data_IF_916122699097
#
_entry.id   IF_916122699097
#
_cell.length_a   1.000
_cell.length_b   1.000
_cell.length_c   1.000
_cell.angle_alpha   90.00
_cell.angle_beta   90.00
_cell.angle_gamma   90.00
#
_symmetry.space_group_name_H-M   'P 1'
#
loop_
_entity.id
_entity.type
_entity.pdbx_description
1 polymer ?
#
# COMPACT_ATOMS: atom_id res chain seq x y z
N UNK A 1 16.11 -9.18 -14.65
CA UNK A 1 14.95 -8.98 -13.76
C UNK A 1 15.72 -8.61 -12.54
N UNK A 2 15.93 -6.83 -11.84
CA UNK A 2 16.92 -6.67 -10.94
C UNK A 2 16.58 -6.51 -9.86
N UNK A 3 17.64 -6.33 -8.99
CA UNK A 3 17.26 -6.55 -6.76
C UNK A 3 17.13 -5.19 -6.92
N UNK A 4 16.58 -4.63 -5.56
CA UNK A 4 16.88 -3.33 -5.27
C UNK A 4 17.17 -3.06 -3.89
N UNK A 5 18.64 -2.77 -3.51
CA UNK A 5 18.72 -2.45 -2.14
C UNK A 5 19.46 -1.22 -1.98
N UNK A 6 18.36 -1.03 -0.47
CA UNK A 6 18.27 0.17 0.53
C UNK A 6 18.99 0.03 1.68
N UNK A 7 20.39 0.46 2.21
CA UNK A 7 21.65 0.75 3.19
C UNK A 7 21.28 1.87 3.47
N UNK A 8 20.84 1.51 5.27
CA UNK A 8 21.23 3.02 5.86
C UNK A 8 20.02 4.34 5.22
N UNK A 9 19.48 4.26 4.19
CA UNK A 9 18.60 5.40 3.74
C UNK A 9 17.69 6.07 4.43
N UNK A 10 18.17 7.33 4.40
CA UNK A 10 17.86 8.69 5.77
C UNK A 10 17.43 9.54 4.56
N UNK A 11 16.46 10.57 4.92
CA UNK A 11 16.28 11.51 4.39
C UNK A 11 15.45 13.07 5.39
N UNK A 12 16.20 14.05 5.29
CA UNK A 12 15.87 15.17 6.47
C UNK A 12 15.67 16.83 5.54
N UNK A 13 14.68 17.14 5.41
CA UNK A 13 14.72 18.78 5.43
C UNK A 13 14.92 19.62 6.42
N UNK A 14 16.25 20.70 6.10
CA UNK A 14 16.47 21.15 7.28
C UNK A 14 16.41 20.62 8.53
N UNK A 15 15.80 20.90 9.62
CA UNK A 15 16.14 20.26 10.68
C UNK A 15 14.79 18.90 10.85
N UNK A 16 13.86 18.64 9.93
CA UNK A 16 12.92 17.94 10.22
C UNK A 16 13.42 16.32 9.47
N UNK A 17 13.45 15.21 10.11
CA UNK A 17 13.74 13.89 9.60
C UNK A 17 12.46 13.62 9.08
N UNK A 18 12.48 13.51 7.64
CA UNK A 18 10.82 12.69 7.55
C UNK A 18 11.06 11.12 7.13
N UNK A 19 12.35 10.67 6.42
CA UNK A 19 12.93 9.24 6.48
C UNK A 19 13.89 9.14 7.68
N UNK A 20 13.58 8.57 8.57
CA UNK A 20 14.75 7.71 9.23
C UNK A 20 15.20 6.35 8.97
N UNK A 21 16.26 6.05 9.26
CA UNK A 21 17.34 4.70 8.86
C UNK A 21 16.96 3.31 8.33
N UNK A 22 16.29 3.64 6.81
CA UNK A 22 15.69 2.27 6.23
C UNK A 22 16.54 1.47 5.53
N UNK A 23 16.84 0.32 6.22
CA UNK A 23 17.80 -0.77 5.12
C UNK A 23 16.66 -2.14 4.73
N UNK A 24 16.49 -2.23 3.36
CA UNK A 24 15.70 -2.83 2.78
C UNK A 24 16.51 -3.88 1.21
N UNK A 25 15.49 -4.91 1.04
CA UNK A 25 16.03 -5.50 0.22
C UNK A 25 14.94 -6.19 -0.54
N UNK A 26 14.70 -5.61 -2.11
CA UNK A 26 13.68 -6.46 -2.93
C UNK A 26 14.38 -7.53 -3.06
N UNK A 27 13.49 -8.43 -3.51
CA UNK A 27 13.90 -9.80 -4.48
C UNK A 27 13.65 -8.98 -6.32
N UNK A 28 14.32 -9.93 -7.10
CA UNK A 28 14.13 -9.62 -8.62
C UNK A 28 12.91 -10.44 -8.87
N UNK A 29 11.61 -9.28 -9.46
CA UNK A 29 10.19 -9.50 -9.91
C UNK A 29 9.54 -9.65 -8.88
N UNK A 30 9.53 -9.27 -6.93
CA UNK A 30 9.09 -8.86 -6.26
C UNK A 30 8.39 -7.33 -6.19
N UNK A 31 7.44 -7.27 -5.58
CA UNK A 31 6.11 -6.25 -5.67
C UNK A 31 6.39 -5.84 -4.16
N UNK A 32 7.10 -4.77 -3.95
CA UNK A 32 6.91 -4.32 -2.33
C UNK A 32 6.24 -3.14 -2.49
N UNK A 33 4.90 -2.95 -1.38
CA UNK A 33 3.87 -1.81 -1.42
C UNK A 33 4.13 -1.65 -0.18
N UNK A 34 4.35 -0.56 -0.05
CA UNK A 34 4.42 0.54 1.01
C UNK A 34 3.15 1.81 1.35
N UNK A 35 2.70 1.46 3.04
CA UNK A 35 1.87 2.05 3.55
C UNK A 35 1.71 2.62 4.66
N UNK A 36 1.45 3.40 4.97
CA UNK A 36 1.36 4.10 6.00
C UNK A 36 0.05 5.72 6.51
N UNK A 37 0.46 5.78 7.47
CA UNK A 37 -0.39 7.65 7.44
C UNK A 37 -0.16 8.38 6.46
N UNK A 38 -0.62 9.41 6.14
CA UNK A 38 -0.20 10.13 5.53
C UNK A 38 1.20 11.74 5.86
N UNK A 39 1.81 11.20 5.20
CA UNK A 39 3.43 12.18 6.07
C UNK A 39 4.44 11.46 6.46
N UNK A 40 4.30 10.16 6.39
CA UNK A 40 4.48 9.23 7.30
C UNK A 40 6.33 9.01 6.18
N UNK A 41 6.26 9.38 5.16
CA UNK A 41 8.05 9.07 4.36
C UNK A 41 7.45 8.89 3.32
N UNK A 42 6.22 8.14 2.86
CA UNK A 42 6.15 6.63 1.65
C UNK A 42 7.02 7.52 0.16
N UNK A 43 6.15 8.44 -0.13
CA UNK A 43 6.64 9.15 -1.60
C UNK A 43 7.99 9.77 -1.56
N UNK A 44 8.03 10.06 -0.21
CA UNK A 44 9.83 10.54 -0.38
C UNK A 44 10.80 9.47 -0.46
N UNK A 45 10.09 8.15 0.10
CA UNK A 45 11.54 7.03 0.04
C UNK A 45 11.17 6.63 -1.90
N UNK A 46 9.90 6.78 -2.19
CA UNK A 46 10.07 6.56 -3.84
C UNK A 46 10.39 7.52 -4.62
N UNK A 47 10.42 8.78 -4.27
CA UNK A 47 11.29 9.95 -5.19
C UNK A 47 12.85 9.77 -4.43
N UNK A 48 13.50 9.02 -3.25
CA UNK A 48 14.76 8.92 -3.38
C UNK A 48 15.48 7.86 -3.85
N UNK A 49 14.61 6.79 -4.25
CA UNK A 49 14.53 5.88 -5.54
C UNK A 49 14.77 6.07 -6.48
N UNK A 50 13.92 7.28 -7.57
CA UNK A 50 13.94 7.39 -8.46
C UNK A 50 14.76 8.76 -8.90
N UNK A 51 15.55 9.20 -7.42
CA UNK A 51 16.30 10.16 -8.00
C UNK A 51 15.97 11.39 -7.79
N UNK A 52 14.23 11.59 -7.64
CA UNK A 52 14.07 13.26 -7.82
C UNK A 52 14.46 13.88 -6.68
N UNK A 53 14.96 12.99 -5.74
CA UNK A 53 15.83 13.48 -4.47
C UNK A 53 16.65 12.85 -3.90
N UNK A 54 17.88 13.26 -3.33
CA UNK A 54 19.00 12.86 -2.95
C UNK A 54 18.96 12.38 -1.07
N UNK A 55 19.54 11.35 -0.71
CA UNK A 55 19.40 11.21 0.40
C UNK A 55 19.96 12.09 1.23
N UNK A 56 19.93 12.25 2.68
CA UNK A 56 21.04 12.39 3.27
C UNK A 56 21.77 12.02 3.92
N UNK A 57 21.82 10.51 3.93
CA UNK A 57 22.45 9.13 4.15
C UNK A 57 21.93 8.03 3.48
N UNK A 58 22.83 6.71 3.23
CA UNK A 58 22.22 5.75 2.83
C UNK A 58 22.91 5.36 1.83
N UNK A 59 23.02 4.46 1.22
CA UNK A 59 23.03 3.90 -0.35
C UNK A 59 21.76 2.83 -1.07
N UNK A 60 21.41 3.59 -2.20
CA UNK A 60 20.89 3.03 -3.01
C UNK A 60 21.18 2.32 -4.16
N UNK A 61 21.09 1.23 -4.32
CA UNK A 61 21.87 -0.08 -5.20
C UNK A 61 20.53 -0.80 -6.10
N UNK A 62 20.98 -1.04 -7.46
CA UNK A 62 20.21 -1.51 -8.43
C UNK A 62 20.97 -2.67 -8.58
N UNK A 63 20.47 -3.95 -9.18
CA UNK A 63 21.48 -5.01 -9.23
C UNK A 63 23.05 -5.26 -8.85
N UNK A 64 22.86 -4.81 -7.71
CA UNK A 64 24.10 -4.66 -6.95
C UNK A 64 25.10 -2.78 -7.67
N UNK A 65 24.67 -2.34 -8.80
CA UNK A 65 25.55 -1.14 -8.70
C UNK A 65 24.49 0.25 -7.99
N UNK A 66 25.80 0.82 -7.17
CA UNK A 66 25.29 1.99 -7.09
C UNK A 66 24.65 3.15 -7.62
N UNK A 67 23.46 3.51 -7.64
CA UNK A 67 22.74 4.86 -8.41
C UNK A 67 22.19 5.86 -7.52
N UNK A 68 23.06 5.90 -6.43
CA UNK A 68 22.77 6.95 -5.35
C UNK A 68 22.75 8.22 -5.93
N UNK A 69 23.89 8.69 -6.54
CA UNK A 69 24.11 9.76 -7.33
C UNK A 69 23.71 10.20 -8.40
N UNK A 70 23.24 8.99 -8.91
CA UNK A 70 22.76 8.38 -10.46
C UNK A 70 21.92 9.88 -11.27
N UNK A 71 21.89 10.19 -12.26
CA UNK A 71 20.67 11.20 -12.65
C UNK A 71 19.70 10.52 -13.02
N UNK A 72 18.43 10.65 -12.42
CA UNK A 72 16.86 10.05 -13.01
C UNK A 72 16.94 9.70 -13.95
N UNK A 73 16.91 9.91 -15.17
CA UNK A 73 17.27 9.46 -16.40
C UNK A 73 17.88 8.44 -16.76
N UNK A 74 19.09 7.86 -16.21
CA UNK A 74 20.25 7.20 -16.04
C UNK A 74 19.72 5.79 -15.03
N UNK A 75 19.06 5.90 -14.27
CA UNK A 75 18.54 5.00 -13.57
C UNK A 75 17.96 3.74 -13.73
N UNK A 76 17.69 3.73 -15.18
CA UNK A 76 16.79 2.25 -15.32
C UNK A 76 15.18 2.18 -14.82
N UNK A 77 14.95 2.93 -14.35
CA UNK A 77 14.08 3.19 -13.54
C UNK A 77 12.56 3.73 -13.98
N UNK A 78 11.42 3.65 -14.00
CA UNK A 78 9.76 4.22 -14.67
C UNK A 78 9.30 4.37 -13.45
N UNK A 79 8.62 5.50 -13.69
CA UNK A 79 7.54 5.88 -12.44
C UNK A 79 6.11 6.27 -12.76
N UNK A 80 5.14 5.87 -12.33
CA UNK A 80 4.07 6.21 -12.11
C UNK A 80 3.35 7.20 -11.40
N UNK A 81 2.86 8.14 -11.81
CA UNK A 81 2.59 9.37 -10.62
C UNK A 81 0.95 9.20 -10.56
N UNK A 82 0.84 9.62 -9.30
CA UNK A 82 -0.47 9.79 -8.84
C UNK A 82 -2.00 10.90 -10.02
N UNK A 83 -0.97 11.56 -10.39
CA UNK A 83 -1.72 12.17 -11.36
C UNK A 83 -2.01 12.11 -12.75
N UNK A 84 -1.10 10.70 -13.33
CA UNK A 84 -0.71 10.51 -14.73
C UNK A 84 0.21 11.20 -15.08
N UNK A 85 0.80 12.24 -15.09
CA UNK A 85 1.19 13.39 -15.53
C UNK A 85 1.69 13.11 -17.30
N UNK A 86 -0.04 12.89 -17.95
CA UNK A 86 0.53 12.99 -19.01
C UNK A 86 0.09 14.29 -19.98
N UNK A 87 1.08 14.15 -21.05
CA UNK A 87 1.04 15.49 -21.68
C UNK A 87 -0.18 15.52 -22.62
N UNK A 88 -1.09 17.13 -22.39
CA UNK A 88 -2.21 17.09 -22.70
C UNK A 88 -2.29 17.54 -24.13
N UNK A 89 -1.59 17.88 -24.46
CA UNK A 89 -1.49 17.97 -26.40
C UNK A 89 -0.63 17.27 -26.81
N UNK A 90 -0.37 15.90 -26.45
CA UNK A 90 0.13 14.85 -27.80
C UNK A 90 -0.87 13.78 -27.25
N UNK A 91 -0.89 12.96 -28.28
CA UNK A 91 -1.70 11.79 -28.31
C UNK A 91 -1.34 10.66 -27.47
N UNK A 92 -1.97 9.92 -27.35
CA UNK A 92 -1.69 8.62 -26.60
C UNK A 92 -0.02 7.82 -27.09
N UNK A 93 -0.39 7.67 -28.50
CA UNK A 93 1.23 7.43 -29.42
C UNK A 93 2.15 8.20 -28.67
N UNK A 94 2.21 9.84 -28.57
CA UNK A 94 3.29 10.79 -28.45
C UNK A 94 3.19 10.78 -27.59
N UNK A 95 2.48 10.47 -26.01
CA UNK A 95 2.64 10.31 -24.76
C UNK A 95 3.90 9.02 -24.60
N UNK A 96 3.33 7.93 -24.99
CA UNK A 96 3.70 6.07 -24.94
C UNK A 96 5.43 6.72 -25.24
N UNK A 97 5.66 7.02 -26.84
CA UNK A 97 7.09 6.72 -27.34
C UNK A 97 8.07 7.99 -26.70
N UNK A 98 7.68 9.15 -26.11
CA UNK A 98 7.92 10.18 -26.04
C UNK A 98 9.53 10.60 -25.13
N UNK A 99 9.83 9.39 -24.56
CA UNK A 99 10.98 9.06 -23.46
C UNK A 99 12.04 8.33 -24.50
N UNK A 100 11.35 7.41 -25.45
CA UNK A 100 12.32 6.87 -26.80
C UNK A 100 12.92 7.60 -27.74
N UNK A 101 12.04 9.04 -27.92
CA UNK A 101 12.06 9.91 -28.70
C UNK A 101 13.73 10.84 -28.09
N UNK A 102 13.36 11.21 -26.71
CA UNK A 102 14.35 12.01 -25.98
C UNK A 102 15.79 11.27 -26.04
N UNK A 103 15.35 9.78 -25.96
CA UNK A 103 16.50 8.58 -25.98
C UNK A 103 17.34 9.03 -27.71
N UNK A 104 16.92 9.41 -28.22
CA UNK A 104 17.39 9.11 -29.44
C UNK A 104 16.66 7.93 -30.65
N UNK A 105 15.57 7.35 -29.94
CA UNK A 105 15.29 6.28 -30.81
C UNK A 105 14.80 6.12 -31.82
N UNK A 106 15.34 5.72 -33.28
CA UNK A 106 14.21 5.77 -34.60
C UNK A 106 12.57 6.07 -34.47
N UNK A 107 12.74 6.72 -35.56
CA UNK A 107 11.27 6.85 -35.55
C UNK A 107 10.05 4.99 -35.39
N UNK A 108 11.04 4.42 -36.47
CA UNK A 108 10.34 3.39 -36.69
C UNK A 108 9.94 2.22 -35.61
N UNK A 109 11.36 1.88 -34.78
CA UNK A 109 11.61 1.37 -33.76
C UNK A 109 10.62 2.16 -32.37
N UNK A 110 10.65 3.43 -32.36
CA UNK A 110 9.34 3.53 -31.52
C UNK A 110 7.97 3.35 -31.59
N UNK A 111 7.78 3.34 -33.28
CA UNK A 111 6.31 3.17 -33.47
C UNK A 111 6.35 1.68 -33.47
N UNK A 112 6.99 0.82 -33.47
CA UNK A 112 6.74 -0.80 -33.33
C UNK A 112 6.61 -1.03 -31.63
N UNK A 113 7.46 -0.42 -30.92
CA UNK A 113 7.20 -0.43 -29.08
C UNK A 113 6.10 -0.21 -28.93
N UNK A 114 5.88 1.17 -29.19
CA UNK A 114 4.52 1.66 -28.80
C UNK A 114 2.84 0.79 -28.98
N UNK A 115 3.58 0.29 -30.70
CA UNK A 115 2.25 -0.46 -31.04
C UNK A 115 2.34 -2.07 -30.17
N UNK A 116 3.21 -2.67 -29.67
CA UNK A 116 3.13 -3.82 -29.58
C UNK A 116 2.70 -3.28 -27.25
N UNK A 117 3.07 -2.47 -26.74
CA UNK A 117 2.81 -1.63 -25.30
C UNK A 117 1.82 -1.47 -25.29
N UNK A 118 0.73 -0.93 -26.67
CA UNK A 118 -0.62 -0.77 -26.54
C UNK A 118 -1.24 -2.03 -26.80
N UNK A 119 -1.25 -2.60 -27.72
CA UNK A 119 -1.60 -4.33 -27.55
C UNK A 119 -1.78 -4.61 -26.36
N UNK A 120 -0.66 -4.88 -25.53
CA UNK A 120 -1.10 -5.49 -24.29
C UNK A 120 -1.61 -4.67 -23.16
N UNK A 121 -1.90 -3.34 -23.62
CA UNK A 121 -2.76 -2.42 -22.51
C UNK A 121 -3.96 -2.10 -23.02
N UNK A 122 -4.41 -2.74 -23.87
CA UNK A 122 -5.82 -2.41 -24.60
C UNK A 122 -5.52 -1.07 -25.46
N UNK A 123 -4.79 -0.38 -25.63
CA UNK A 123 -5.17 1.17 -26.30
C UNK A 123 -5.06 1.44 -27.35
N UNK A 124 -4.37 -0.18 -28.20
CA UNK A 124 -4.90 0.23 -30.14
C UNK A 124 -5.35 1.14 -30.60
N UNK A 125 -6.74 1.36 -30.53
CA UNK A 125 -7.72 1.90 -30.50
C UNK A 125 -8.02 3.58 -30.47
N UNK A 126 -6.57 3.41 -29.48
CA UNK A 126 -6.67 4.94 -28.68
C UNK A 126 -5.47 5.77 -29.34
N UNK A 127 -4.24 5.09 -29.74
CA UNK A 127 -3.04 5.86 -30.00
C UNK A 127 -3.32 7.22 -30.51
N UNK A 128 -4.19 7.42 -31.37
CA UNK A 128 -4.61 8.53 -31.94
C UNK A 128 -5.38 9.59 -31.00
N UNK A 129 -5.88 9.20 -30.57
CA UNK A 129 -6.27 10.14 -28.90
C UNK A 129 -5.62 10.98 -28.34
N UNK A 130 -6.10 11.93 -27.65
CA UNK A 130 -5.09 12.89 -26.59
C UNK A 130 -5.62 12.79 -25.25
N UNK A 131 -5.14 13.03 -24.32
CA UNK A 131 -5.80 12.52 -22.68
C UNK A 131 -7.19 13.05 -22.02
N UNK A 132 -7.46 14.16 -22.76
CA UNK A 132 -8.73 15.00 -22.68
C UNK A 132 -10.04 13.78 -23.21
N UNK A 133 -9.87 13.32 -24.20
CA UNK A 133 -11.00 12.20 -24.80
C UNK A 133 -10.78 10.53 -24.11
N UNK A 134 -10.06 10.74 -23.25
CA UNK A 134 -9.59 9.55 -22.48
C UNK A 134 -10.73 9.18 -20.95
N UNK A 135 -11.26 8.13 -20.72
CA UNK A 135 -11.20 7.86 -19.50
C UNK A 135 -10.47 7.46 -18.07
N UNK A 136 -10.57 7.72 -16.73
CA UNK A 136 -9.34 7.78 -15.93
C UNK A 136 -8.86 6.18 -15.81
N UNK A 137 -9.27 5.41 -16.48
CA UNK A 137 -8.57 4.16 -16.48
C UNK A 137 -7.72 4.16 -17.82
N UNK A 138 -8.18 4.99 -19.01
CA UNK A 138 -7.33 4.52 -20.24
C UNK A 138 -6.50 5.56 -19.59
N UNK A 139 -6.68 6.47 -19.19
CA UNK A 139 -4.86 7.99 -18.84
C UNK A 139 -4.30 6.98 -18.36
N UNK A 140 -4.91 6.01 -17.07
CA UNK A 140 -3.86 5.30 -16.27
C UNK A 140 -2.84 4.09 -17.00
N UNK A 141 -3.96 3.31 -18.06
CA UNK A 141 -3.00 2.51 -18.93
C UNK A 141 -2.21 3.15 -19.84
N UNK A 142 -2.10 4.58 -20.14
CA UNK A 142 -1.56 5.39 -20.94
C UNK A 142 -0.20 5.66 -20.33
N UNK A 143 -0.46 5.97 -19.06
CA UNK A 143 0.55 6.73 -17.92
C UNK A 143 1.75 5.15 -17.18
N UNK A 144 1.07 3.91 -17.62
CA UNK A 144 1.69 2.57 -17.34
C UNK A 144 2.36 2.14 -18.90
N UNK A 145 1.71 2.51 -20.18
CA UNK A 145 2.25 2.07 -20.98
C UNK A 145 3.84 2.88 -21.63
N UNK A 146 3.82 4.94 -20.85
CA UNK A 146 4.97 5.26 -20.65
C UNK A 146 6.01 4.56 -20.48
N UNK A 147 5.57 4.22 -18.85
CA UNK A 147 6.64 3.48 -18.37
C UNK A 147 7.39 2.31 -19.11
N UNK A 148 6.55 0.82 -19.24
CA UNK A 148 6.67 -0.08 -20.01
C UNK A 148 7.33 0.04 -21.23
N UNK A 149 6.89 1.00 -22.09
CA UNK A 149 7.79 1.18 -23.27
C UNK A 149 9.25 1.47 -23.24
N UNK A 150 9.82 1.51 -21.92
CA UNK A 150 11.02 2.23 -21.54
C UNK A 150 12.18 0.31 -21.49
N UNK A 151 10.99 -0.68 -21.19
CA UNK A 151 11.63 -1.78 -20.40
C UNK A 151 12.25 -1.56 -19.10
N UNK A 152 11.98 -0.43 -17.97
CA UNK A 152 12.81 -0.68 -17.20
C UNK A 152 13.22 -1.73 -16.16
N UNK A 153 13.95 -1.91 -15.18
CA UNK A 153 14.78 -2.61 -14.29
C UNK A 153 13.66 -2.84 -13.20
N UNK A 154 13.50 -1.57 -12.93
CA UNK A 154 12.21 -0.78 -11.65
C UNK A 154 11.18 -0.39 -11.87
N UNK A 155 10.12 -0.43 -11.25
CA UNK A 155 9.03 -0.10 -11.43
C UNK A 155 8.87 0.88 -10.03
N UNK A 156 7.95 2.05 -10.52
CA UNK A 156 7.84 2.75 -8.97
C UNK A 156 6.25 3.57 -9.13
N UNK A 157 5.22 2.96 -8.38
CA UNK A 157 4.20 3.94 -8.20
C UNK A 157 4.04 4.03 -7.08
N UNK A 158 3.55 5.74 -7.71
CA UNK A 158 3.34 6.78 -6.43
C UNK A 158 1.36 7.05 -6.02
N UNK A 159 0.85 5.98 -5.63
CA UNK A 159 -0.65 6.10 -5.60
C UNK A 159 -1.66 6.10 -6.65
N UNK A 160 -0.57 5.34 -7.91
CA UNK A 160 -1.38 5.11 -9.20
C UNK A 160 -2.94 5.44 -8.88
N UNK A 161 -3.76 4.26 -8.09
CA UNK A 161 -5.49 4.06 -8.68
C UNK A 161 -6.23 5.44 -7.19
N UNK A 162 -5.43 6.30 -7.15
CA UNK A 162 -6.04 7.51 -6.05
C UNK A 162 -7.19 7.55 -6.61
N UNK A 163 -6.99 8.31 -7.59
CA UNK A 163 -7.88 9.01 -8.39
C UNK A 163 -9.16 8.94 -9.42
N UNK A 164 -9.60 7.05 -8.88
CA UNK A 164 -10.13 6.39 -10.10
C UNK A 164 -11.40 6.00 -9.09
N UNK A 165 -12.42 5.80 -9.64
CA UNK A 165 -13.92 5.34 -8.45
C UNK A 165 -13.52 4.21 -7.89
N UNK A 166 -14.53 3.76 -7.36
CA UNK A 166 -14.03 2.13 -6.39
C UNK A 166 -14.14 0.93 -7.12
N UNK A 167 -14.84 0.99 -8.32
CA UNK A 167 -15.22 0.03 -9.21
C UNK A 167 -14.15 0.29 -10.03
N UNK A 168 -13.94 1.28 -11.29
CA UNK A 168 -12.69 1.12 -11.17
C UNK A 168 -11.13 0.46 -11.08
N UNK A 169 -11.09 1.48 -9.37
CA UNK A 169 -10.23 1.16 -9.02
C UNK A 169 -9.93 -0.70 -8.46
N UNK A 170 -11.35 -1.10 -8.40
CA UNK A 170 -11.08 -3.26 -8.28
C UNK A 170 -10.23 -3.69 -9.45
N UNK A 171 -10.93 -3.35 -10.72
CA UNK A 171 -10.28 -3.62 -11.87
C UNK A 171 -9.27 -3.08 -12.46
N UNK A 172 -8.49 -1.96 -11.95
CA UNK A 172 -7.37 -1.66 -12.29
C UNK A 172 -5.99 -1.94 -10.97
N UNK A 173 -6.59 -2.54 -9.93
CA UNK A 173 -5.65 -3.30 -9.08
C UNK A 173 -5.44 -4.62 -9.67
N UNK A 174 -6.17 -5.32 -10.02
CA UNK A 174 -5.99 -6.64 -10.79
C UNK A 174 -5.21 -6.51 -11.75
N UNK A 175 -5.39 -5.69 -12.36
CA UNK A 175 -4.79 -5.86 -13.92
C UNK A 175 -3.20 -4.98 -13.76
N UNK A 176 -3.04 -4.55 -12.72
CA UNK A 176 -1.53 -3.90 -12.46
C UNK A 176 -0.95 -5.07 -12.18
N UNK A 177 -1.29 -6.03 -11.18
CA UNK A 177 -0.91 -7.06 -10.49
C UNK A 177 -0.52 -8.00 -11.87
N UNK A 178 -1.72 -8.59 -12.47
CA UNK A 178 -1.26 -9.18 -13.64
C UNK A 178 -0.26 -8.98 -14.67
N UNK A 179 -0.20 -7.46 -15.05
CA UNK A 179 0.79 -7.15 -15.82
C UNK A 179 2.29 -7.04 -14.89
N UNK A 180 1.89 -6.67 -13.85
CA UNK A 180 3.82 -6.87 -13.43
C UNK A 180 4.12 -8.18 -12.67
N UNK A 181 3.39 -9.13 -12.74
CA UNK A 181 3.96 -10.81 -13.04
C UNK A 181 4.01 -10.88 -14.31
N UNK A 182 3.42 -10.67 -15.18
CA UNK A 182 3.70 -11.15 -16.61
C UNK A 182 5.02 -10.41 -17.32
N UNK A 183 5.03 -9.15 -16.85
CA UNK A 183 6.15 -8.74 -17.51
C UNK A 183 7.82 -8.60 -16.54
N UNK A 184 7.30 -9.55 -14.93
CA UNK A 184 8.10 -9.97 -13.81
C UNK A 184 9.42 -8.49 -13.26
N UNK A 185 8.99 -7.44 -13.85
CA UNK A 185 9.77 -6.43 -13.39
C UNK A 185 9.68 -6.12 -11.58
N UNK A 186 10.21 -5.66 -11.21
CA UNK A 186 10.56 -5.73 -9.46
C UNK A 186 10.11 -3.85 -9.23
N UNK A 187 9.31 -4.17 -8.55
CA UNK A 187 8.19 -3.04 -8.34
C UNK A 187 8.10 -2.39 -6.99
N UNK A 188 8.08 -1.18 -7.24
CA UNK A 188 8.04 -0.67 -5.51
C UNK A 188 6.83 0.38 -5.39
N UNK A 189 5.55 -0.04 -4.95
CA UNK A 189 4.32 0.58 -4.92
C UNK A 189 3.57 1.13 -3.64
N UNK A 190 3.62 2.68 -3.57
CA UNK A 190 2.63 3.75 -2.51
C UNK A 190 1.42 3.60 -2.65
N UNK A 191 0.94 3.29 -1.78
CA UNK A 191 -0.37 3.68 -1.22
C UNK A 191 -1.19 3.54 0.13
N UNK A 192 -2.56 4.60 0.15
CA UNK A 192 -2.90 4.80 1.94
C UNK A 192 -4.17 3.28 1.64
N UNK A 193 -4.49 2.61 0.56
CA UNK A 193 -5.48 1.98 0.48
C UNK A 193 -4.96 0.55 1.12
N UNK A 194 -5.38 -0.03 2.08
CA UNK A 194 -5.03 -1.33 3.16
C UNK A 194 -5.50 -2.38 2.16
N UNK A 195 -6.58 -2.18 0.90
CA UNK A 195 -6.77 -3.60 0.48
C UNK A 195 -6.03 -3.53 -0.95
N UNK A 196 -5.43 -2.39 -1.47
CA UNK A 196 -4.54 -2.12 -2.37
C UNK A 196 -3.10 -3.05 -1.63
N UNK A 197 -2.57 -3.10 -0.74
CA UNK A 197 -1.75 -3.85 0.10
C UNK A 197 -1.80 -4.92 0.46
N UNK A 198 -2.54 -5.18 0.88
CA UNK A 198 -3.24 -6.81 1.23
C UNK A 198 -3.65 -7.70 0.12
N UNK A 199 -3.33 -6.92 -1.14
CA UNK A 199 -4.24 -8.27 -2.77
C UNK A 199 -2.67 -7.81 -3.85
N UNK A 200 -2.11 -6.87 -3.37
CA UNK A 200 -0.94 -6.61 -4.79
C UNK A 200 0.08 -7.31 -3.95
N UNK A 201 0.91 -6.81 -2.46
CA UNK A 201 2.11 -6.99 -2.15
C UNK A 201 2.42 -8.60 -2.38
N UNK A 202 3.77 -8.85 -2.58
CA UNK A 202 4.28 -9.77 -1.98
C UNK A 202 5.01 -9.72 -0.70
N UNK A 203 5.49 -8.53 -0.58
CA UNK A 203 6.09 -8.19 0.87
C UNK A 203 5.53 -6.65 0.73
N UNK A 204 5.00 -6.14 1.94
CA UNK A 204 4.23 -5.15 2.77
C UNK A 204 5.04 -4.33 3.70
N UNK A 205 5.49 -2.74 3.61
CA UNK A 205 6.45 -2.22 4.92
C UNK A 205 5.02 -1.70 5.30
N UNK A 206 4.88 -1.75 6.64
CA UNK A 206 4.03 -0.63 7.44
C UNK A 206 4.91 0.90 7.64
N UNK A 207 4.67 2.20 7.48
CA UNK A 207 5.31 3.05 7.45
C UNK A 207 4.73 3.83 8.82
N UNK A 208 5.48 4.49 9.75
CA UNK A 208 5.21 5.01 10.75
C UNK A 208 6.24 6.29 11.24
N UNK A 209 5.88 7.37 11.08
CA UNK A 209 6.95 8.41 12.02
C UNK A 209 7.97 8.60 11.09
N UNK A 210 8.89 7.96 9.46
CA UNK A 210 9.55 7.81 9.03
C UNK A 210 10.26 6.67 8.96
N UNK A 211 10.29 5.67 9.81
CA UNK A 211 10.31 4.36 9.88
C UNK A 211 9.26 3.32 9.19
N UNK A 212 10.08 1.68 9.31
CA UNK A 212 9.55 1.16 9.14
C UNK A 212 9.29 0.04 10.74
N UNK A 213 7.77 0.19 10.62
CA UNK A 213 7.35 -0.23 12.11
C UNK A 213 7.04 -1.91 11.82
N UNK A 214 7.01 -2.41 10.39
CA UNK A 214 7.07 -3.48 9.79
C UNK A 214 7.35 -4.07 8.63
N UNK A 215 8.20 -5.16 8.59
CA UNK A 215 7.64 -5.64 6.86
C UNK A 215 8.02 -7.09 6.81
N UNK A 216 7.09 -7.56 5.73
CA UNK A 216 6.54 -8.80 6.30
C UNK A 216 5.51 -8.85 4.98
N UNK A 217 4.77 -10.30 4.64
CA UNK A 217 4.11 -10.61 4.02
C UNK A 217 2.76 -10.10 4.42
N UNK A 218 1.87 -9.80 3.44
CA UNK A 218 0.18 -9.18 3.74
C UNK A 218 -0.26 -9.89 5.19
N UNK A 219 -0.46 -10.95 5.04
CA UNK A 219 -1.32 -12.19 6.00
C UNK A 219 -0.36 -12.02 7.28
N UNK A 220 1.28 -11.99 7.07
CA UNK A 220 1.95 -11.80 8.65
C UNK A 220 1.74 -10.48 9.32
N UNK A 221 1.74 -9.50 8.65
CA UNK A 221 1.59 -8.49 8.91
C UNK A 221 -0.19 -8.15 9.75
N UNK A 222 -1.45 -8.69 8.56
CA UNK A 222 -2.38 -9.21 9.44
C UNK A 222 -2.26 -9.52 10.69
N UNK A 223 -2.09 -10.96 10.43
CA UNK A 223 -2.07 -12.13 11.72
C UNK A 223 -1.04 -11.76 12.75
N UNK A 224 0.02 -11.26 12.54
CA UNK A 224 1.12 -10.73 13.69
C UNK A 224 1.89 -9.74 13.73
N UNK A 225 0.99 -8.86 14.23
CA UNK A 225 0.94 -6.95 14.00
C UNK A 225 2.07 -7.08 14.80
N UNK A 226 3.19 -6.71 14.51
CA UNK A 226 4.39 -5.97 15.25
C UNK A 226 4.64 -5.32 16.49
N UNK A 227 3.21 -4.37 16.78
CA UNK A 227 2.83 -3.23 17.23
C UNK A 227 1.84 -3.35 17.78
N UNK A 228 0.89 -2.28 18.27
CA UNK A 228 -0.47 -1.81 18.79
C UNK A 228 -0.71 -1.09 17.08
N UNK A 229 0.32 0.18 16.87
CA UNK A 229 -0.24 0.27 15.81
C UNK A 229 0.04 0.33 14.49
N UNK A 230 0.53 -0.75 13.99
CA UNK A 230 0.33 -1.57 13.09
C UNK A 230 -0.77 -2.53 13.16
N UNK A 231 -1.11 -2.96 14.34
CA UNK A 231 -2.64 -3.74 14.64
C UNK A 231 -3.78 -2.76 14.52
N UNK A 232 -3.90 -1.57 14.68
CA UNK A 232 -4.91 -0.63 14.03
C UNK A 232 -4.86 0.17 13.38
N UNK A 233 -4.12 -0.22 12.38
CA UNK A 233 -3.56 0.29 11.07
C UNK A 233 -4.05 -0.45 10.11
N UNK A 234 -3.65 -1.46 10.59
CA UNK A 234 -4.28 -2.75 9.57
C UNK A 234 -5.27 -3.60 9.97
N UNK A 235 -6.65 -3.63 9.12
CA UNK A 235 -7.50 -3.97 8.85
C UNK A 235 -8.99 -2.64 9.47
N UNK A 236 -10.01 -3.43 8.58
CA UNK A 236 -10.85 -2.52 8.34
C UNK A 236 -12.59 -3.20 9.09
N UNK A 237 -12.87 -2.54 10.42
CA UNK A 237 -12.28 -1.42 11.47
C UNK A 237 -10.86 -2.17 12.02
N UNK A 238 -10.85 -1.18 12.33
CA UNK A 238 -9.64 -1.34 13.29
C UNK A 238 -9.50 -2.24 14.53
N UNK A 239 -8.15 -2.80 14.86
CA UNK A 239 -8.18 -3.59 16.46
C UNK A 239 -8.69 -2.89 17.31
N UNK A 240 -9.83 -3.61 18.26
CA UNK A 240 -9.66 -3.34 19.43
C UNK A 240 -8.53 -3.31 20.18
N UNK A 241 -7.92 -2.41 20.64
CA UNK A 241 -7.10 -2.49 22.08
C UNK A 241 -7.49 -2.01 23.21
N UNK A 242 -7.51 -2.58 24.55
CA UNK A 242 -7.56 -2.32 25.67
C UNK A 242 -7.00 -2.85 27.29
N UNK A 243 -7.06 -2.63 28.01
CA UNK A 243 -6.83 -3.41 29.12
C UNK A 243 -7.16 -4.69 29.00
N UNK A 244 -6.57 -5.57 29.62
CA UNK A 244 -7.40 -7.00 29.74
C UNK A 244 -7.90 -7.03 30.67
N UNK A 245 -7.89 -6.35 31.63
CA UNK A 245 -9.10 -6.53 33.17
C UNK A 245 -10.17 -5.78 33.06
N UNK A 246 -10.65 -4.87 31.99
CA UNK A 246 -11.79 -4.43 31.56
C UNK A 246 -12.83 -5.26 30.78
N UNK A 247 -11.61 -6.58 30.27
CA UNK A 247 -12.77 -7.58 29.52
C UNK A 247 -12.85 -8.87 30.42
N UNK A 248 -12.39 -9.06 31.89
CA UNK A 248 -12.24 -9.81 32.68
C UNK A 248 -11.34 -10.54 32.05
N UNK A 249 -10.48 -10.18 31.19
CA UNK A 249 -9.27 -11.26 30.64
C UNK A 249 -8.28 -11.42 31.71
N UNK A 250 -7.27 -12.50 32.21
CA UNK A 250 -6.44 -11.80 33.19
C UNK A 250 -5.21 -12.17 32.18
N UNK A 251 -4.60 -11.32 32.43
CA UNK A 251 -3.06 -11.00 31.88
C UNK A 251 -2.05 -10.50 33.19
N UNK A 252 -0.51 -10.16 33.17
CA UNK A 252 0.13 -9.60 33.83
C UNK A 252 -0.37 -8.20 33.85
N UNK A 253 0.59 -7.22 34.88
CA UNK A 253 0.04 -5.89 34.53
C UNK A 253 1.42 -4.87 33.37
N UNK A 254 1.03 -3.91 32.39
CA UNK A 254 1.50 -3.39 31.76
C UNK A 254 1.36 -4.56 30.50
N UNK A 255 0.03 -5.12 30.06
CA UNK A 255 0.00 -5.71 29.14
C UNK A 255 -1.47 -4.90 28.47
N UNK A 256 -1.44 -4.88 27.13
CA UNK A 256 -2.80 -5.00 26.65
C UNK A 256 -2.61 -5.50 25.59
N UNK A 257 -4.91 -6.17 25.43
CA UNK A 257 -5.27 -7.24 25.01
C UNK A 257 -5.72 -6.75 23.78
N UNK A 258 -5.33 -7.18 22.61
CA UNK A 258 -5.84 -6.70 21.32
C UNK A 258 -6.92 -7.95 20.58
N UNK A 259 -8.04 -7.45 19.86
CA UNK A 259 -8.70 -8.21 19.58
C UNK A 259 -9.41 -8.02 17.96
N UNK A 260 -9.56 -8.40 16.93
CA UNK A 260 -10.43 -8.06 15.98
C UNK A 260 -11.57 -8.06 15.88
N UNK A 261 -12.02 -7.09 15.37
CA UNK A 261 -14.00 -6.92 15.32
C UNK A 261 -14.39 -8.57 14.89
N UNK A 262 -13.77 -8.79 13.90
CA UNK A 262 -14.17 -10.28 13.01
C UNK A 262 -14.23 -11.13 13.93
N UNK A 263 -13.19 -11.31 15.37
CA UNK A 263 -13.10 -12.31 15.89
C UNK A 263 -13.51 -12.16 17.34
N UNK A 264 -14.04 -10.82 17.83
CA UNK A 264 -15.18 -10.89 18.98
C UNK A 264 -16.48 -12.09 18.47
N UNK A 265 -16.76 -12.83 19.31
CA UNK A 265 -17.63 -13.95 19.17
C UNK A 265 -18.78 -13.52 20.09
N UNK A 266 -19.97 -13.53 19.80
CA UNK A 266 -21.23 -13.49 20.87
C UNK A 266 -22.03 -14.96 20.73
N UNK A 267 -21.96 -14.70 22.21
CA UNK A 267 -22.06 -15.40 23.19
C UNK A 267 -22.54 -15.25 24.97
N UNK A 268 -21.82 -16.38 25.82
CA UNK A 268 -22.24 -16.30 27.04
C UNK A 268 -21.05 -15.46 27.37
N UNK A 269 -20.81 -14.13 27.63
CA UNK A 269 -19.86 -13.36 27.92
C UNK A 269 -20.20 -12.05 28.85
N UNK A 270 -19.03 -10.66 28.53
CA UNK A 270 -19.55 -9.51 29.13
C UNK A 270 -20.89 -8.82 28.20
N UNK A 271 -21.44 -8.09 29.06
CA UNK A 271 -22.47 -7.43 28.27
C UNK A 271 -22.36 -6.06 27.39
N UNK A 272 -22.08 -6.05 26.35
CA UNK A 272 -22.25 -4.66 25.78
C UNK A 272 -23.41 -4.24 25.69
N UNK A 273 -23.29 -2.84 25.74
CA UNK A 273 -24.42 -1.84 25.28
C UNK A 273 -23.96 -1.27 24.12
N UNK A 274 -25.82 -1.61 22.96
CA UNK A 274 -25.34 -1.30 21.47
C UNK A 274 -25.54 0.42 21.31
N UNK A 275 -24.56 0.98 21.35
CA UNK A 275 -24.71 2.65 20.56
C UNK A 275 -25.36 2.51 18.79
N UNK A 276 -24.50 2.04 18.11
CA UNK A 276 -24.60 1.92 16.86
C UNK A 276 -24.30 0.71 16.04
N UNK A 277 -25.50 0.43 15.26
CA UNK A 277 -25.80 -0.69 14.18
C UNK A 277 -25.11 0.15 12.71
N UNK A 278 -24.39 -0.59 11.87
CA UNK A 278 -24.17 -0.12 10.61
C UNK A 278 -24.28 -1.50 9.75
N UNK A 279 -25.32 -1.57 9.03
CA UNK A 279 -25.62 -2.69 8.06
C UNK A 279 -24.99 -2.37 6.79
N UNK A 280 -23.88 -2.83 6.47
CA UNK A 280 -23.17 -2.65 5.29
C UNK A 280 -23.35 -4.19 3.96
N UNK A 281 -24.62 -4.68 4.17
CA UNK A 281 -25.09 -5.82 2.83
C UNK A 281 -24.86 -7.38 3.50
N UNK A 282 -23.56 -8.02 3.13
CA UNK A 282 -23.43 -8.78 3.60
C UNK A 282 -22.70 -8.81 5.05
N UNK A 283 -22.30 -8.05 5.58
CA UNK A 283 -21.87 -7.75 6.99
C UNK A 283 -22.34 -7.02 7.89
N UNK A 284 -22.57 -7.05 9.22
CA UNK A 284 -22.79 -5.58 10.21
C UNK A 284 -21.64 -5.49 11.14
N UNK A 285 -21.08 -4.46 11.21
CA UNK A 285 -20.86 -3.53 12.15
C UNK A 285 -21.49 -3.50 13.36
N UNK A 286 -20.65 -3.37 14.41
CA UNK A 286 -22.00 -2.99 16.07
C UNK A 286 -20.68 -2.51 16.50
N UNK A 287 -21.16 -1.13 16.84
CA UNK A 287 -20.13 -0.19 18.00
C UNK A 287 -20.97 -0.35 19.49
N UNK A 288 -20.63 -0.56 20.25
CA UNK A 288 -21.11 -0.11 21.80
C UNK A 288 -19.88 -0.01 22.70
N UNK A 289 -20.48 0.23 24.31
CA UNK A 289 -20.06 0.28 25.59
C UNK A 289 -19.67 -1.07 26.68
N UNK A 290 -18.51 -1.11 26.89
CA UNK A 290 -18.73 -2.51 27.79
C UNK A 290 -18.80 -1.79 29.06
N UNK A 291 -19.45 -2.63 30.12
CA UNK A 291 -19.37 -1.99 31.75
C UNK A 291 -18.11 -0.94 32.39
N UNK A 292 -17.06 -1.59 31.65
CA UNK A 292 -15.77 -0.88 32.21
C UNK A 292 -15.71 0.68 31.96
N UNK A 293 -16.67 0.65 30.40
CA UNK A 293 -16.14 2.20 29.58
C UNK A 293 -15.64 2.58 28.24
N UNK A 294 -14.94 1.02 28.74
CA UNK A 294 -14.43 0.60 26.59
C UNK A 294 -15.25 0.48 25.79
N UNK A 295 -14.58 0.92 24.26
CA UNK A 295 -15.35 1.16 22.99
C UNK A 295 -15.20 0.14 22.87
N UNK A 296 -16.25 -1.06 22.03
CA UNK A 296 -15.95 -2.29 21.64
C UNK A 296 -16.56 -2.45 19.79
N UNK A 297 -15.67 -2.56 19.43
CA UNK A 297 -16.42 -2.71 17.89
C UNK A 297 -16.06 -4.18 17.17
N UNK A 298 -17.62 -4.62 17.02
CA UNK A 298 -17.96 -6.32 16.36
C UNK A 298 -17.86 -6.13 15.11
N UNK A 299 -17.09 -7.09 14.38
CA UNK A 299 -18.29 -7.25 12.87
C UNK A 299 -18.90 -8.78 12.13
N UNK A 300 -19.72 -9.12 12.25
CA UNK A 300 -20.42 -9.76 12.46
C UNK A 300 -21.06 -10.23 10.48
N UNK A 301 -21.38 -11.60 9.99
CA UNK A 301 -22.21 -11.48 8.70
C UNK A 301 -23.45 -11.88 9.03
N UNK A 302 -24.23 -11.52 8.57
CA UNK A 302 -25.47 -11.21 8.44
C UNK A 302 -26.11 -9.89 9.05
N UNK A 303 -27.70 -9.88 9.10
CA UNK A 303 -28.59 -8.15 9.18
C UNK A 303 -28.26 -7.71 10.57
N UNK A 304 -28.67 -6.76 11.09
CA UNK A 304 -28.60 -6.42 12.87
C UNK A 304 -29.22 -6.87 13.64
N UNK A 305 -28.59 -7.23 14.67
CA UNK A 305 -29.18 -7.78 16.11
C UNK A 305 -30.73 -6.96 16.47
N UNK A 306 -31.87 -7.36 16.36
CA UNK A 306 -32.84 -6.71 17.00
C UNK A 306 -32.49 -6.61 18.60
N UNK A 307 -31.27 -6.17 19.19
CA UNK A 307 -31.19 -6.22 20.73
C UNK A 307 -30.02 -4.95 20.88
N UNK A 308 -30.75 -4.22 22.36
CA UNK A 308 -30.16 -3.03 22.66
C UNK A 308 -28.77 -3.68 23.41
N UNK A 309 -28.10 -4.89 23.33
CA UNK A 309 -27.43 -5.61 24.30
C UNK A 309 -27.11 -6.74 23.83
N UNK A 310 -25.60 -7.65 24.03
CA UNK A 310 -25.30 -8.57 23.39
C UNK A 310 -24.10 -8.79 23.99
N UNK A 311 -24.13 -10.29 24.65
CA UNK A 311 -23.49 -10.59 25.17
C UNK A 311 -21.97 -10.91 24.28
N UNK A 312 -21.07 -10.68 24.77
CA UNK A 312 -19.27 -10.50 23.66
C UNK A 312 -18.38 -11.70 24.82
N UNK A 313 -18.02 -12.39 23.79
CA UNK A 313 -16.64 -12.98 23.99
C UNK A 313 -15.12 -12.47 23.80
N UNK A 314 -14.08 -12.84 24.30
CA UNK A 314 -12.69 -13.11 23.22
C UNK A 314 -12.08 -14.25 23.28
N UNK A 315 -12.26 -14.96 22.12
CA UNK A 315 -11.36 -16.58 22.11
C UNK A 315 -10.00 -15.98 22.23
N UNK A 316 -9.65 -17.28 22.87
CA UNK A 316 -7.63 -17.09 23.46
C UNK A 316 -7.19 -16.98 22.05
N UNK A 317 -7.81 -18.00 21.35
CA UNK A 317 -6.44 -18.45 19.92
C UNK A 317 -6.23 -16.96 18.89
N UNK A 318 -7.54 -16.10 19.54
CA UNK A 318 -7.80 -14.98 18.99
C UNK A 318 -7.04 -13.26 19.39
N UNK A 319 -6.55 -13.46 20.84
CA UNK A 319 -5.94 -12.53 21.25
C UNK A 319 -5.04 -12.22 20.92
N UNK A 320 -4.47 -10.71 20.77
CA UNK A 320 -3.15 -10.29 20.52
C UNK A 320 -2.59 -9.79 21.99
N UNK A 321 -1.20 -9.87 22.13
CA UNK A 321 -1.11 -9.01 23.32
C UNK A 321 0.19 -7.96 23.29
N UNK A 322 0.35 -6.77 23.62
CA UNK A 322 0.96 -5.87 23.63
C UNK A 322 1.83 -5.43 24.68
N UNK A 323 3.21 -5.17 24.89
CA UNK A 323 3.32 -4.17 26.02
C UNK A 323 2.59 -2.87 25.86
N UNK A 324 2.37 -2.45 27.31
CA UNK A 324 1.74 -1.00 27.43
C UNK A 324 2.93 0.23 26.93
N UNK A 325 3.84 0.07 27.52
CA UNK A 325 4.83 1.26 27.43
C UNK A 325 5.39 1.40 26.21
N UNK A 326 5.69 0.40 25.63
CA UNK A 326 6.20 0.42 24.07
C UNK A 326 5.57 0.27 22.96
N UNK A 327 4.28 0.01 22.92
CA UNK A 327 3.25 -1.15 22.01
C UNK A 327 3.68 -1.90 21.48
N UNK A 328 4.89 -2.92 21.70
CA UNK A 328 5.45 -4.28 20.91
C UNK A 328 4.61 -5.34 21.52
N UNK A 329 4.44 -6.02 20.33
CA UNK A 329 3.56 -7.33 20.96
C UNK A 329 4.72 -8.49 21.19
N UNK A 330 4.07 -9.18 22.54
CA UNK A 330 4.20 -10.30 22.95
C UNK A 330 4.52 -11.36 22.94
#
# INVERSE_FOLDING_TARGET
MATLELRGIAKSFGATAVLKELSLTLASGEMLVIVGASGCGKSTLLRLVAGLEAPSAGQILLDGADITTRDPAKRDVAMVFQNYALYPHMTVAQNMGYALKLAGVGKGQIAAKVAETAELLGLSALLERRPGALSGGQRQRVAMGRAIVRQPKLFLFDEPLSNLDAKLRVSMRAEIRRLQKRLGVTSLYVTHDQTEAMTMADRLIVMQAGEAAQIATPMEVFAKPANVFVAQFMGQPAMNVFDPAAVGVAAPAGVLLGIRPEDVAVGDGIALTVELVEPLGAETLIHGVLPSGERLTLKRPGGPPGMDQLLVTFPEAARHYFEAASGRRL
#
